data_IF_595365806764
#
_entry.id   IF_595365806764
#
_cell.length_a   1.000
_cell.length_b   1.000
_cell.length_c   1.000
_cell.angle_alpha   90.00
_cell.angle_beta   90.00
_cell.angle_gamma   90.00
#
_symmetry.space_group_name_H-M   'P 1'
#
loop_
_entity.id
_entity.type
_entity.pdbx_description
1 polymer ?
#
# COMPACT_ATOMS: atom_id res chain seq x y z
N UNK A 1 -12.34 2.03 0.86
CA UNK A 1 -13.68 1.82 0.59
C UNK A 1 -14.40 2.63 2.07
N UNK A 2 -14.96 3.40 2.29
CA UNK A 2 -15.77 3.24 3.89
C UNK A 2 -16.97 3.02 4.02
N UNK A 3 -17.62 2.34 4.71
CA UNK A 3 -18.38 1.81 5.50
C UNK A 3 -18.88 2.14 6.75
N UNK A 4 -20.53 2.39 6.91
CA UNK A 4 -21.38 2.55 7.94
C UNK A 4 -21.72 1.02 8.43
N UNK A 5 -21.71 1.17 10.09
CA UNK A 5 -21.86 0.03 10.73
C UNK A 5 -22.56 -0.93 10.16
N UNK A 6 -23.76 -0.81 9.18
CA UNK A 6 -24.48 -1.39 9.00
C UNK A 6 -23.82 -2.37 7.57
N UNK A 7 -23.49 -1.34 7.06
CA UNK A 7 -22.71 -1.78 5.43
C UNK A 7 -21.20 -2.59 6.01
N UNK A 8 -20.58 -2.38 7.31
CA UNK A 8 -19.81 -3.67 7.60
C UNK A 8 -20.39 -5.14 7.91
N UNK A 9 -21.67 -4.75 8.83
CA UNK A 9 -21.79 -5.93 9.05
C UNK A 9 -22.60 -6.75 7.64
N UNK A 10 -23.47 -6.40 6.77
CA UNK A 10 -23.64 -6.61 5.61
C UNK A 10 -22.28 -7.26 4.50
N UNK A 11 -21.06 -6.69 4.48
CA UNK A 11 -19.96 -7.20 3.74
C UNK A 11 -19.44 -8.92 4.23
N UNK A 12 -19.32 -8.51 6.05
CA UNK A 12 -18.87 -9.73 6.38
C UNK A 12 -19.70 -10.76 6.50
N UNK A 13 -21.08 -10.76 6.58
CA UNK A 13 -22.56 -11.79 5.72
C UNK A 13 -22.46 -12.09 4.75
N UNK A 14 -21.98 -11.37 3.53
CA UNK A 14 -21.27 -12.06 2.16
C UNK A 14 -20.35 -12.50 1.66
N UNK A 15 -19.18 -11.68 2.82
CA UNK A 15 -18.15 -12.43 3.00
C UNK A 15 -17.61 -14.09 3.80
N UNK A 16 -18.79 -14.28 4.42
CA UNK A 16 -18.84 -14.64 5.62
C UNK A 16 -17.53 -15.16 6.28
N UNK A 17 -17.23 -14.01 7.25
CA UNK A 17 -16.34 -13.81 7.34
C UNK A 17 -16.40 -13.00 8.71
N UNK A 18 -15.81 -13.64 9.40
CA UNK A 18 -15.72 -12.72 10.84
C UNK A 18 -15.34 -11.13 10.81
N UNK A 19 -15.71 -9.72 11.63
CA UNK A 19 -15.55 -8.43 11.13
C UNK A 19 -14.36 -8.25 11.94
N UNK A 20 -13.88 -9.33 12.61
CA UNK A 20 -12.22 -9.14 12.91
C UNK A 20 -11.04 -9.77 12.32
N UNK A 21 -11.75 -10.31 11.20
CA UNK A 21 -10.48 -10.63 10.03
C UNK A 21 -10.65 -9.41 9.10
N UNK A 22 -11.61 -9.18 8.78
CA UNK A 22 -11.80 -8.25 7.57
C UNK A 22 -11.01 -6.47 8.50
N UNK A 23 -11.03 -6.47 9.67
CA UNK A 23 -10.48 -5.35 10.30
C UNK A 23 -8.95 -5.36 10.02
N UNK A 24 -7.93 -6.19 10.36
CA UNK A 24 -7.16 -7.00 9.78
C UNK A 24 -6.43 -6.91 8.46
N UNK A 25 -7.55 -7.22 8.11
CA UNK A 25 -7.53 -7.39 6.22
C UNK A 25 -7.61 -6.26 5.50
N UNK A 26 -8.72 -4.87 6.12
CA UNK A 26 -8.60 -3.81 5.13
C UNK A 26 -8.53 -2.74 6.26
N UNK A 27 -7.31 -2.18 5.80
CA UNK A 27 -6.90 -1.08 7.29
C UNK A 27 -8.08 0.25 7.00
N UNK A 28 -9.02 0.38 5.98
CA UNK A 28 -10.04 1.25 6.23
C UNK A 28 -11.20 0.93 6.97
N UNK A 29 -11.19 -0.09 7.32
CA UNK A 29 -12.54 -1.14 8.20
C UNK A 29 -13.24 -0.25 9.14
N UNK A 30 -12.10 0.06 9.74
CA UNK A 30 -12.87 1.57 10.79
C UNK A 30 -12.69 2.53 10.79
N UNK A 31 -12.00 3.29 9.51
CA UNK A 31 -11.78 4.72 9.59
C UNK A 31 -12.82 5.23 8.27
N UNK A 32 -13.41 6.66 8.79
CA UNK A 32 -14.61 7.30 8.45
C UNK A 32 -15.69 7.18 8.68
N UNK A 33 -16.12 6.63 10.13
CA UNK A 33 -17.48 6.88 10.52
C UNK A 33 -18.12 8.55 10.23
N UNK A 34 -17.12 9.46 10.79
CA UNK A 34 -17.11 10.67 10.48
C UNK A 34 -16.77 11.74 9.20
N UNK A 35 -16.75 10.55 8.44
CA UNK A 35 -16.73 11.00 6.67
C UNK A 35 -17.66 10.73 6.19
N UNK A 36 -18.74 10.24 6.50
CA UNK A 36 -19.88 9.46 6.14
C UNK A 36 -21.58 11.06 6.65
N UNK A 37 -21.79 11.36 5.47
CA UNK A 37 -22.76 12.15 5.98
C UNK A 37 -24.45 11.62 6.50
N UNK A 38 -24.60 12.80 7.14
CA UNK A 38 -26.19 12.51 7.65
C UNK A 38 -27.18 11.20 6.86
N UNK A 39 -27.44 11.10 5.76
CA UNK A 39 -27.59 10.41 5.11
C UNK A 39 -27.35 8.90 4.99
N UNK A 40 -26.10 9.03 5.82
CA UNK A 40 -25.61 7.47 5.64
C UNK A 40 -25.26 7.05 7.00
N UNK A 41 -26.23 7.37 8.00
CA UNK A 41 -26.41 7.18 9.31
C UNK A 41 -27.69 6.50 9.61
N UNK A 42 -27.86 5.89 10.79
CA UNK A 42 -27.85 4.24 10.57
C UNK A 42 -29.69 3.79 10.23
N UNK A 43 -30.17 2.45 9.69
CA UNK A 43 -30.93 2.13 9.15
C UNK A 43 -30.95 1.29 7.62
N UNK A 44 -29.86 1.90 6.83
CA UNK A 44 -29.42 1.15 5.44
C UNK A 44 -28.15 0.91 5.27
N UNK A 45 -27.70 0.40 4.87
CA UNK A 45 -26.29 -0.29 4.48
C UNK A 45 -25.44 0.16 3.66
N UNK A 46 -24.41 1.34 4.13
CA UNK A 46 -24.12 2.29 2.69
C UNK A 46 -22.91 2.67 3.22
N UNK A 47 -21.85 3.21 1.72
CA UNK A 47 -20.64 3.67 2.19
C UNK A 47 -20.01 4.61 1.19
N UNK A 48 -18.91 5.13 1.53
CA UNK A 48 -18.31 5.76 0.20
C UNK A 48 -17.04 5.73 -0.26
N UNK A 49 -16.99 5.23 -1.50
CA UNK A 49 -15.94 5.37 -2.21
C UNK A 49 -15.14 6.38 -2.43
N UNK A 50 -13.59 6.03 -1.54
CA UNK A 50 -12.68 6.57 -1.54
C UNK A 50 -11.70 5.92 -2.32
N UNK A 51 -10.49 6.96 -2.82
CA UNK A 51 -9.18 6.48 -3.42
C UNK A 51 -8.37 5.80 -1.71
N UNK A 52 -7.73 4.90 -2.19
CA UNK A 52 -7.60 4.14 -0.61
C UNK A 52 -6.07 4.96 -0.24
N UNK A 53 -5.47 5.32 -1.27
CA UNK A 53 -4.16 5.85 -1.20
C UNK A 53 -4.50 7.40 -0.40
N UNK A 54 -5.33 8.09 -0.32
CA UNK A 54 -5.76 8.91 0.44
C UNK A 54 -6.19 8.90 1.96
N UNK A 55 -7.12 7.90 2.05
CA UNK A 55 -7.79 7.63 3.38
C UNK A 55 -6.93 6.78 4.36
N UNK A 56 -5.68 5.83 3.79
CA UNK A 56 -5.58 4.96 4.76
C UNK A 56 -3.77 4.70 4.57
N UNK A 57 -3.17 5.17 3.59
CA UNK A 57 -1.44 5.21 3.24
C UNK A 57 -1.33 4.64 2.06
N UNK A 58 -0.14 4.30 1.86
CA UNK A 58 -0.18 3.98 0.62
C UNK A 58 -0.60 2.72 0.19
N UNK A 59 -0.81 2.63 -1.60
CA UNK A 59 -1.40 1.20 -1.95
C UNK A 59 -0.64 1.08 -3.44
N UNK A 60 -0.78 -0.11 -2.94
CA UNK A 60 0.37 -0.81 -4.73
C UNK A 60 0.06 -2.03 -5.39
N UNK A 61 -0.06 -2.17 -6.39
CA UNK A 61 -0.45 -3.14 -7.21
C UNK A 61 -0.11 -4.36 -6.45
N UNK A 62 -0.84 -5.51 -6.72
CA UNK A 62 -0.50 -7.05 -6.16
C UNK A 62 0.20 -7.88 -7.11
N UNK A 63 1.35 -8.78 -7.25
CA UNK A 63 1.86 -9.02 -8.00
C UNK A 63 0.43 -10.49 -9.06
N UNK A 64 0.81 -9.90 -9.85
CA UNK A 64 -0.40 -10.81 -10.52
C UNK A 64 -0.05 -12.41 -10.92
N UNK A 65 1.58 -12.70 -10.24
CA UNK A 65 2.06 -14.42 -10.73
C UNK A 65 1.57 -14.73 -9.11
N UNK A 66 1.43 -13.70 -7.76
CA UNK A 66 1.35 -14.53 -6.73
C UNK A 66 -0.55 -14.46 -6.94
N UNK A 67 -1.18 -13.89 -7.47
CA UNK A 67 -2.62 -13.82 -7.54
C UNK A 67 -3.13 -14.97 -8.15
N UNK A 68 -2.46 -15.36 -8.93
CA UNK A 68 -2.28 -16.78 -9.86
C UNK A 68 -2.14 -17.77 -8.72
N UNK A 69 -1.07 -17.36 -8.49
CA UNK A 69 -1.05 -18.98 -7.83
C UNK A 69 -2.22 -19.15 -6.57
N UNK A 70 -2.51 -18.17 -5.94
CA UNK A 70 -3.50 -18.28 -4.67
C UNK A 70 -4.74 -18.28 -5.31
N UNK A 71 -5.48 -17.62 -6.39
CA UNK A 71 -6.90 -18.05 -6.59
C UNK A 71 -6.85 -18.87 -8.17
N UNK A 72 -6.10 -18.99 -8.59
CA UNK A 72 -5.85 -19.90 -10.11
C UNK A 72 -6.13 -18.37 -11.28
N UNK A 73 -6.20 -17.48 -10.94
CA UNK A 73 -6.40 -16.53 -12.10
C UNK A 73 -5.46 -14.95 -11.63
N UNK A 74 -4.60 -14.99 -13.09
CA UNK A 74 -3.76 -13.38 -12.99
C UNK A 74 -4.70 -12.06 -13.18
N UNK A 75 -5.49 -11.86 -12.00
CA UNK A 75 -6.42 -11.16 -11.96
C UNK A 75 -5.48 -9.71 -11.40
N UNK A 76 -5.84 -8.55 -11.88
CA UNK A 76 -5.10 -7.27 -11.47
C UNK A 76 -5.90 -7.30 -9.54
N UNK A 77 -5.00 -7.08 -8.54
CA UNK A 77 -5.03 -6.75 -7.68
C UNK A 77 -4.42 -5.71 -6.78
N UNK A 78 -4.95 -4.45 -5.55
CA UNK A 78 -4.46 -3.92 -5.29
C UNK A 78 -4.00 -4.61 -3.37
N UNK A 79 -3.08 -3.98 -2.86
CA UNK A 79 -2.96 -4.12 -1.44
C UNK A 79 -2.22 -2.57 -0.86
N UNK A 80 -2.16 -2.59 0.28
CA UNK A 80 -1.92 -1.66 0.82
C UNK A 80 -0.55 -2.00 1.49
N UNK A 81 0.96 -1.35 0.85
CA UNK A 81 1.62 -1.37 1.45
C UNK A 81 2.34 -0.29 0.69
N UNK A 82 3.43 0.03 2.35
CA UNK A 82 4.81 0.96 2.36
C UNK A 82 5.30 0.93 0.80
N UNK A 83 5.93 1.73 0.54
CA UNK A 83 7.31 2.09 -0.57
C UNK A 83 8.35 1.14 -0.88
N UNK A 84 8.87 0.78 0.82
CA UNK A 84 10.00 0.10 1.40
C UNK A 84 9.34 -1.71 1.49
N UNK A 85 8.10 -1.84 0.80
CA UNK A 85 7.49 -3.44 0.99
C UNK A 85 6.80 -3.81 0.01
N UNK A 86 7.79 -2.80 -1.37
CA UNK A 86 6.35 -3.66 -2.49
C UNK A 86 7.77 -4.16 -3.23
N UNK A 87 8.47 -4.89 -3.11
CA UNK A 87 9.34 -5.94 -3.77
C UNK A 87 8.53 -7.39 -3.76
N UNK A 88 8.15 -7.91 -4.60
CA UNK A 88 7.81 -9.20 -4.56
C UNK A 88 8.88 -9.78 -4.74
N UNK A 89 9.41 -10.08 -3.71
CA UNK A 89 10.82 -11.22 -3.71
C UNK A 89 10.78 -12.98 -4.67
N UNK A 90 9.51 -13.45 -4.33
CA UNK A 90 9.69 -14.44 -5.03
C UNK A 90 9.26 -14.58 -6.26
N UNK A 91 9.09 -12.81 -7.17
CA UNK A 91 8.47 -13.04 -8.20
C UNK A 91 9.88 -12.12 -9.31
N UNK A 92 10.40 -11.65 -8.19
CA UNK A 92 11.62 -10.57 -8.77
C UNK A 92 10.82 -9.06 -9.32
N UNK A 93 9.43 -8.61 -8.69
CA UNK A 93 8.91 -7.27 -9.23
C UNK A 93 8.96 -6.73 -8.31
N UNK A 94 9.05 -5.15 -8.25
CA UNK A 94 8.99 -4.11 -8.00
C UNK A 94 7.40 -3.46 -8.66
N UNK A 95 6.10 -3.76 -7.34
CA UNK A 95 4.89 -3.06 -7.49
C UNK A 95 4.75 -1.71 -7.79
N UNK A 96 4.48 -1.20 -8.52
CA UNK A 96 4.10 0.55 -8.48
C UNK A 96 2.76 0.75 -7.94
N UNK A 97 2.70 1.99 -7.87
CA UNK A 97 1.41 3.16 -7.03
C UNK A 97 0.39 2.33 -7.97
N UNK A 98 -0.82 1.96 -7.41
CA UNK A 98 -2.23 1.77 -7.57
C UNK A 98 -2.84 3.35 -7.92
N UNK A 99 -2.00 4.54 -7.51
CA UNK A 99 -3.42 5.49 -7.25
C UNK A 99 -2.16 6.46 -8.85
N UNK A 100 -1.63 5.73 -9.21
CA UNK A 100 -1.06 6.34 -10.27
C UNK A 100 -1.13 6.44 -11.63
N UNK A 101 -1.51 6.93 -12.58
CA UNK A 101 -2.42 6.86 -13.68
C UNK A 101 -1.51 6.46 -15.00
N UNK A 102 -0.06 5.48 -14.77
CA UNK A 102 0.84 5.48 -15.71
C UNK A 102 0.70 3.34 -16.49
N UNK A 103 -0.34 3.91 -16.62
CA UNK A 103 -0.56 2.04 -17.16
C UNK A 103 0.53 0.86 -16.44
N UNK A 104 1.41 0.96 -16.00
CA UNK A 104 2.47 -0.32 -15.72
C UNK A 104 1.69 -0.59 -14.00
N UNK A 105 1.85 -1.87 -13.88
CA UNK A 105 1.64 -2.24 -12.74
C UNK A 105 3.19 -3.36 -11.95
N UNK A 106 4.08 -3.25 -12.55
CA UNK A 106 5.25 -3.81 -11.89
C UNK A 106 6.32 -3.30 -13.06
N UNK A 107 7.91 -3.75 -12.16
CA UNK A 107 8.81 -3.55 -12.88
C UNK A 107 9.47 -4.50 -12.58
N UNK A 108 10.40 -4.96 -13.78
CA UNK A 108 10.75 -6.52 -13.72
C UNK A 108 12.53 -5.83 -12.79
N UNK A 109 12.68 -6.86 -11.85
CA UNK A 109 13.95 -6.64 -11.31
C UNK A 109 15.04 -7.64 -11.07
N UNK A 110 14.56 -8.89 -12.30
CA UNK A 110 15.65 -10.08 -12.78
C UNK A 110 17.22 -9.77 -12.99
N UNK A 111 17.39 -8.40 -14.11
CA UNK A 111 18.16 -7.65 -13.95
C UNK A 111 18.75 -6.90 -13.55
N UNK A 112 18.74 -6.74 -12.45
CA UNK A 112 19.06 -5.28 -11.00
C UNK A 112 18.87 -6.42 -9.82
N UNK A 113 19.57 -7.21 -9.56
CA UNK A 113 19.90 -8.30 -8.23
C UNK A 113 20.20 -7.41 -6.83
N UNK A 114 20.79 -5.89 -7.08
CA UNK A 114 21.54 -5.48 -6.09
C UNK A 114 19.94 -4.64 -5.50
N UNK A 115 18.93 -3.99 -6.42
CA UNK A 115 17.45 -3.54 -5.62
C UNK A 115 17.00 -4.51 -5.16
N UNK A 116 16.89 -5.76 -5.21
CA UNK A 116 16.20 -6.94 -4.62
C UNK A 116 16.86 -7.18 -3.38
N UNK A 117 18.42 -7.12 -3.46
CA UNK A 117 19.17 -6.99 -2.43
C UNK A 117 19.19 -5.67 -0.73
N UNK A 118 18.68 -4.87 -1.82
CA UNK A 118 18.94 -3.19 -0.98
C UNK A 118 17.43 -3.35 -0.25
N UNK A 119 16.37 -4.43 -0.94
CA UNK A 119 14.78 -4.08 -0.16
C UNK A 119 14.62 -5.30 1.22
N UNK A 120 16.05 -6.54 1.22
CA UNK A 120 15.77 -6.75 1.94
C UNK A 120 16.34 -6.67 2.83
N UNK A 121 17.51 -5.49 3.00
CA UNK A 121 17.64 -4.55 4.07
C UNK A 121 16.59 -3.84 4.47
N UNK A 122 15.72 -3.74 3.97
CA UNK A 122 14.71 -2.52 4.66
C UNK A 122 13.71 -3.33 5.43
N UNK A 123 13.77 -4.73 5.95
CA UNK A 123 12.87 -5.40 6.66
C UNK A 123 13.66 -5.74 7.84
N UNK A 124 15.02 -5.45 7.96
CA UNK A 124 16.18 -4.89 8.72
C UNK A 124 15.94 -3.41 9.44
N UNK A 125 16.02 -2.75 8.73
CA UNK A 125 15.52 -1.13 8.81
C UNK A 125 14.50 -1.09 9.85
N UNK A 126 13.11 -1.37 9.55
CA UNK A 126 11.71 -1.34 9.97
C UNK A 126 12.02 -2.71 11.18
N UNK A 127 12.76 -3.76 11.17
CA UNK A 127 13.00 -4.05 12.62
C UNK A 127 13.66 -3.71 13.30
N UNK A 128 14.46 -2.52 13.15
CA UNK A 128 15.56 -1.75 14.10
C UNK A 128 14.46 -0.36 14.49
N UNK A 129 14.02 0.01 13.67
CA UNK A 129 13.33 1.00 14.04
C UNK A 129 12.07 0.99 14.68
N UNK A 130 11.72 -0.25 14.74
CA UNK A 130 10.71 -0.85 16.07
C UNK A 130 11.02 -1.07 17.22
N UNK A 131 12.16 -1.44 17.56
CA UNK A 131 13.29 -1.61 18.27
C UNK A 131 13.24 -0.39 19.25
N UNK A 132 13.72 0.56 18.33
CA UNK A 132 13.62 1.57 18.99
C UNK A 132 13.20 3.13 19.54
N UNK A 133 11.56 2.09 18.58
CA UNK A 133 10.17 2.82 19.31
C UNK A 133 10.60 4.49 18.72
N UNK A 134 11.02 4.15 17.38
CA UNK A 134 10.28 4.86 15.80
C UNK A 134 9.45 4.50 14.73
N UNK A 135 9.12 4.99 14.17
CA UNK A 135 8.18 4.91 13.34
C UNK A 135 8.57 4.19 11.78
N UNK A 136 8.74 3.01 11.63
CA UNK A 136 9.45 3.09 10.06
C UNK A 136 9.45 3.71 9.23
N UNK A 137 7.80 4.32 9.10
CA UNK A 137 7.43 5.25 8.49
C UNK A 137 8.43 6.65 8.50
N UNK A 138 8.69 7.21 9.34
CA UNK A 138 9.86 8.30 9.39
C UNK A 138 10.94 7.93 9.47
N UNK A 139 11.56 6.75 9.24
CA UNK A 139 13.16 6.72 8.98
C UNK A 139 13.16 6.40 7.12
N UNK A 140 11.98 5.89 7.11
CA UNK A 140 11.90 6.05 5.53
C UNK A 140 11.41 7.26 4.79
N UNK A 141 10.66 7.96 5.60
CA UNK A 141 10.12 9.17 4.44
C UNK A 141 11.86 10.39 4.95
N UNK A 142 12.33 10.23 6.02
CA UNK A 142 13.91 11.37 6.04
C UNK A 142 14.69 10.72 5.08
N UNK A 143 14.71 9.17 4.78
CA UNK A 143 15.87 8.85 3.84
C UNK A 143 15.23 9.02 2.20
N UNK A 144 14.21 9.06 2.52
CA UNK A 144 13.49 9.70 0.79
C UNK A 144 13.46 10.89 1.01
N UNK A 145 13.33 11.40 1.54
CA UNK A 145 13.84 13.76 1.51
C UNK A 145 15.11 13.58 1.17
N UNK A 146 16.15 12.92 1.90
CA UNK A 146 17.57 13.04 1.56
C UNK A 146 17.78 12.81 0.38
N UNK A 147 17.19 11.65 -0.11
CA UNK A 147 17.63 11.21 -2.06
C UNK A 147 16.83 11.68 -2.56
N UNK A 148 15.70 12.47 -2.53
CA UNK A 148 15.28 13.40 -3.75
C UNK A 148 16.12 14.82 -3.17
N UNK A 149 16.41 15.12 -2.19
CA UNK A 149 16.90 16.56 -2.16
C UNK A 149 18.11 16.32 -2.97
N UNK A 150 19.01 15.53 -2.91
CA UNK A 150 20.24 14.94 -3.41
C UNK A 150 19.94 14.76 -4.58
N UNK A 151 19.09 14.30 -5.45
CA UNK A 151 18.90 14.53 -7.06
C UNK A 151 18.38 15.61 -7.33
N UNK A 152 17.78 16.36 -6.66
CA UNK A 152 17.09 17.58 -7.58
C UNK A 152 18.58 18.46 -7.79
N UNK A 153 19.44 18.69 -6.45
CA UNK A 153 20.57 19.28 -6.43
C UNK A 153 21.78 18.46 -7.61
N UNK A 154 21.95 17.11 -7.59
CA UNK A 154 22.18 16.49 -8.62
C UNK A 154 21.98 16.92 -10.71
N UNK A 155 20.93 17.38 -10.63
CA UNK A 155 20.20 18.03 -11.76
C UNK A 155 20.29 19.63 -12.01
N UNK A 156 20.86 19.97 -10.73
CA UNK A 156 21.46 21.70 -11.01
C UNK A 156 22.95 21.58 -11.32
N UNK A 157 23.93 20.25 -11.73
CA UNK A 157 25.34 20.68 -11.71
C UNK A 157 25.78 20.70 -12.78
N UNK A 158 24.56 20.70 -13.82
CA UNK A 158 24.91 20.68 -15.22
C UNK A 158 25.11 21.78 -16.00
N UNK A 159 25.03 22.92 -15.19
CA UNK A 159 24.85 24.73 -15.56
C UNK A 159 26.03 25.33 -14.98
N UNK A 160 26.39 24.96 -14.18
CA UNK A 160 27.51 25.36 -13.66
C UNK A 160 28.77 25.23 -14.05
N UNK A 161 29.27 24.99 -15.62
CA UNK A 161 30.64 25.27 -16.05
C UNK A 161 30.57 26.01 -16.88
#
# INVERSE_FOLDING_TARGET
MLLNRDGRALLAGLCRVDEEILEQALPSWRQGEEQLTEQQRPGTAGGVWRVGGTVVGPTAFGCRLCVARRSGQAVRAVHYAERWQRVCEPHHRWQLDADVDHGLENLDLRESPELAQAQRHSAGVERRARRAEVEPAEVFGLARAVVCRWWEQALGWGEEQ
#
